data_IF_657711576629
#
_entry.id   IF_657711576629
#
_cell.length_a   1.000
_cell.length_b   1.000
_cell.length_c   1.000
_cell.angle_alpha   90.00
_cell.angle_beta   90.00
_cell.angle_gamma   90.00
#
_symmetry.space_group_name_H-M   'P 1'
#
loop_
_entity.id
_entity.type
_entity.pdbx_description
1 polymer ?
#
# COMPACT_ATOMS: atom_id res chain seq x y z
N UNK A 1 -12.55 18.30 -10.10
CA UNK A 1 -11.87 16.61 -9.62
C UNK A 1 -11.48 15.90 -10.66
N UNK A 2 -10.50 14.97 -11.06
CA UNK A 2 -10.76 14.17 -12.17
C UNK A 2 -10.54 12.41 -11.75
N UNK A 3 -11.61 11.86 -12.24
CA UNK A 3 -11.59 10.44 -11.95
C UNK A 3 -10.54 9.60 -13.13
N UNK A 4 -10.21 8.46 -12.80
CA UNK A 4 -9.19 7.38 -13.78
C UNK A 4 -10.61 6.46 -13.90
N UNK A 5 -10.76 5.57 -14.96
CA UNK A 5 -11.45 4.49 -15.43
C UNK A 5 -10.30 2.97 -16.03
N UNK A 6 -9.95 2.53 -15.64
CA UNK A 6 -9.64 1.33 -16.48
C UNK A 6 -10.30 -0.11 -16.72
N UNK A 7 -10.26 -0.42 -17.54
CA UNK A 7 -11.01 -1.55 -18.62
C UNK A 7 -10.27 -2.33 -19.33
N UNK A 8 -9.76 -3.79 -18.62
CA UNK A 8 -9.27 -4.99 -19.39
C UNK A 8 -7.96 -4.78 -19.59
N UNK A 9 -7.15 -3.71 -18.41
CA UNK A 9 -5.86 -3.45 -19.20
C UNK A 9 -4.90 -4.49 -19.41
N UNK A 10 -4.85 -4.57 -20.32
CA UNK A 10 -3.63 -6.07 -20.53
C UNK A 10 -1.95 -5.61 -21.06
N UNK A 11 -0.63 -6.05 -20.75
CA UNK A 11 0.16 -5.89 -21.15
C UNK A 11 1.58 -6.55 -21.37
N UNK A 12 1.74 -6.58 -22.57
CA UNK A 12 3.13 -7.71 -23.07
C UNK A 12 4.33 -6.57 -23.37
N UNK A 13 5.75 -6.83 -23.36
CA UNK A 13 6.37 -6.66 -23.78
C UNK A 13 7.19 -7.56 -25.13
N UNK A 14 8.02 -7.13 -25.86
CA UNK A 14 8.37 -7.98 -27.31
C UNK A 14 9.22 -8.80 -26.40
N UNK A 15 8.53 -10.38 -26.92
CA UNK A 15 9.28 -11.55 -26.71
C UNK A 15 9.22 -11.90 -24.77
N UNK A 16 8.44 -11.25 -24.43
CA UNK A 16 8.27 -11.31 -22.88
C UNK A 16 6.95 -11.52 -22.91
N UNK A 17 6.16 -12.61 -21.61
CA UNK A 17 5.50 -12.99 -20.87
C UNK A 17 4.59 -11.72 -20.72
N UNK A 18 2.98 -11.89 -20.59
CA UNK A 18 2.07 -10.83 -20.36
C UNK A 18 2.31 -10.16 -19.15
N UNK A 19 2.55 -9.09 -18.57
CA UNK A 19 2.88 -8.78 -17.59
C UNK A 19 1.21 -8.26 -16.76
N UNK A 20 0.22 -7.95 -17.40
CA UNK A 20 -0.64 -7.02 -16.95
C UNK A 20 -1.78 -8.05 -17.59
N UNK A 21 -2.71 -8.75 -16.91
CA UNK A 21 -3.66 -9.84 -17.05
C UNK A 21 -5.09 -9.22 -17.06
N UNK A 22 -5.45 -8.26 -16.96
CA UNK A 22 -7.22 -7.74 -17.58
C UNK A 22 -6.98 -6.90 -16.70
N UNK A 23 -6.67 -5.83 -15.95
CA UNK A 23 -6.85 -5.45 -14.62
C UNK A 23 -7.89 -3.97 -14.97
N UNK A 24 -9.00 -3.88 -14.10
CA UNK A 24 -9.95 -3.08 -14.04
C UNK A 24 -10.24 -2.22 -13.14
N UNK A 25 -10.17 -1.40 -12.69
CA UNK A 25 -10.55 -0.60 -11.81
C UNK A 25 -11.27 1.09 -11.99
N UNK A 26 -12.23 1.46 -10.89
CA UNK A 26 -12.59 2.67 -11.19
C UNK A 26 -11.99 4.00 -9.83
N UNK A 27 -11.11 4.77 -10.33
CA UNK A 27 -10.49 5.65 -9.20
C UNK A 27 -11.56 6.87 -9.40
N UNK A 28 -12.00 6.80 -8.31
CA UNK A 28 -12.99 8.17 -7.57
C UNK A 28 -12.07 9.50 -8.48
N UNK A 29 -13.10 10.80 -8.46
CA UNK A 29 -12.06 12.25 -8.01
C UNK A 29 -12.12 12.57 -6.90
N UNK A 30 -10.79 12.80 -6.25
CA UNK A 30 -9.79 13.31 -5.47
C UNK A 30 -9.54 11.67 -4.04
N UNK A 31 -10.09 11.20 -4.99
CA UNK A 31 -9.26 9.44 -4.12
C UNK A 31 -7.68 9.33 -4.19
N UNK A 32 -7.31 9.18 -2.96
CA UNK A 32 -5.90 8.00 -2.41
C UNK A 32 -5.54 6.69 -2.71
N UNK A 33 -5.83 6.39 -3.98
CA UNK A 33 -5.47 4.88 -4.59
C UNK A 33 -3.89 4.50 -4.28
N UNK A 34 -4.10 3.48 -3.41
CA UNK A 34 -2.60 2.88 -3.72
C UNK A 34 -2.57 1.32 -4.33
N UNK A 35 -1.69 1.56 -5.15
CA UNK A 35 -1.27 -0.08 -5.57
C UNK A 35 0.12 -0.65 -4.64
N UNK A 36 -0.41 -1.60 -4.64
CA UNK A 36 0.20 -2.19 -3.60
C UNK A 36 0.49 -3.85 -4.16
N UNK A 37 1.82 -4.57 -3.94
CA UNK A 37 1.83 -5.86 -4.41
C UNK A 37 3.28 -6.47 -4.21
N UNK A 38 4.07 -7.46 -4.47
CA UNK A 38 5.33 -8.08 -4.64
C UNK A 38 6.45 -7.33 -6.06
N UNK A 39 7.55 -6.90 -6.10
CA UNK A 39 8.44 -6.62 -7.05
C UNK A 39 8.48 -7.04 -8.11
N UNK A 40 7.75 -6.60 -9.41
CA UNK A 40 8.16 -6.95 -10.78
C UNK A 40 6.32 -7.83 -10.80
N UNK A 41 4.95 -7.54 -9.83
CA UNK A 41 3.77 -7.70 -10.18
C UNK A 41 3.29 -7.05 -11.12
N UNK A 42 3.81 -5.82 -11.37
CA UNK A 42 3.17 -5.22 -13.14
C UNK A 42 3.01 -3.37 -12.55
N UNK A 43 2.63 -2.96 -11.04
CA UNK A 43 2.56 -1.88 -10.78
C UNK A 43 2.70 -1.00 -11.56
N UNK A 44 4.56 -0.65 -11.38
CA UNK A 44 5.16 0.39 -12.29
C UNK A 44 4.34 0.73 -13.78
N UNK A 45 4.40 -0.51 -14.08
CA UNK A 45 4.01 -0.46 -15.80
C UNK A 45 2.53 -0.19 -15.68
N UNK A 46 1.78 -0.38 -14.85
CA UNK A 46 0.05 0.04 -14.68
C UNK A 46 0.11 1.57 -14.65
N UNK A 47 0.56 1.76 -13.74
CA UNK A 47 1.51 3.30 -13.29
C UNK A 47 1.95 4.45 -14.95
N UNK A 48 3.02 3.53 -15.51
CA UNK A 48 2.77 3.97 -16.86
C UNK A 48 2.02 4.47 -17.74
N UNK A 49 1.41 2.89 -18.26
CA UNK A 49 -0.02 3.08 -18.53
C UNK A 49 -0.88 4.47 -18.53
N UNK A 50 -1.26 4.47 -17.27
CA UNK A 50 -1.86 5.78 -17.02
C UNK A 50 -0.91 6.86 -17.08
N UNK A 51 0.05 7.11 -17.26
CA UNK A 51 0.86 7.90 -17.47
C UNK A 51 1.06 8.39 -19.10
N UNK A 52 1.07 7.75 -19.58
CA UNK A 52 0.71 7.57 -21.66
C UNK A 52 2.19 7.53 -21.64
N UNK A 53 3.25 6.75 -20.59
CA UNK A 53 4.39 6.92 -21.09
C UNK A 53 4.97 4.86 -21.54
N UNK A 54 3.89 4.52 -21.81
CA UNK A 54 3.67 3.58 -21.97
C UNK A 54 2.68 3.29 -22.87
N UNK A 55 2.18 2.34 -24.08
CA UNK A 55 1.32 2.48 -24.87
C UNK A 55 -0.21 0.84 -24.51
N UNK A 56 -0.93 1.12 -23.74
CA UNK A 56 -1.52 -0.05 -23.78
C UNK A 56 -2.12 -0.59 -25.32
N UNK A 57 -2.21 -1.99 -25.31
CA UNK A 57 -2.04 -2.87 -26.02
C UNK A 57 -3.99 -3.62 -26.30
N UNK A 58 -4.59 -3.65 -24.80
CA UNK A 58 -5.84 -4.20 -25.04
C UNK A 58 -6.46 -3.44 -24.01
N UNK A 59 -7.34 -3.48 -23.57
CA UNK A 59 -8.48 -2.55 -23.22
C UNK A 59 -8.59 -0.58 -23.42
N UNK A 60 -9.13 -0.14 -22.13
CA UNK A 60 -8.97 0.96 -22.22
C UNK A 60 -8.82 1.89 -20.87
N UNK A 61 -8.36 2.90 -21.25
CA UNK A 61 -7.85 4.01 -19.95
C UNK A 61 -8.76 5.48 -20.82
N UNK A 62 -9.85 5.81 -19.17
CA UNK A 62 -10.66 6.68 -19.24
C UNK A 62 -10.06 7.99 -18.33
N UNK A 63 -9.50 9.35 -18.36
CA UNK A 63 -9.58 10.76 -17.63
C UNK A 63 -10.52 11.34 -17.70
N UNK A 64 -11.13 11.55 -16.83
CA UNK A 64 -11.92 12.38 -16.33
C UNK A 64 -13.67 12.44 -17.46
N UNK A 65 -13.60 11.22 -17.60
CA UNK A 65 -14.65 10.28 -18.65
C UNK A 65 -13.90 10.64 -20.18
N UNK A 66 -13.24 10.82 -20.53
CA UNK A 66 -12.05 11.02 -21.90
C UNK A 66 -11.36 9.70 -22.09
N UNK A 67 -11.80 9.04 -23.21
CA UNK A 67 -10.77 8.39 -23.25
C UNK A 67 -8.83 8.74 -23.77
N UNK A 68 -8.17 7.77 -23.29
CA UNK A 68 -6.91 8.51 -22.90
C UNK A 68 -5.90 7.96 -23.59
N UNK A 69 -6.42 6.67 -23.85
CA UNK A 69 -5.29 5.53 -24.93
C UNK A 69 -4.19 6.33 -26.10
N UNK A 70 -4.99 7.51 -26.49
CA UNK A 70 -4.19 7.71 -27.53
C UNK A 70 -3.28 8.93 -27.24
N UNK A 71 -3.92 9.70 -26.25
CA UNK A 71 -3.34 11.01 -25.64
C UNK A 71 -1.95 11.03 -25.20
N UNK A 72 -0.96 11.87 -25.88
CA UNK A 72 0.41 11.83 -25.75
C UNK A 72 0.62 12.31 -24.03
N UNK A 73 1.30 11.63 -23.13
CA UNK A 73 1.67 12.22 -21.80
C UNK A 73 1.33 13.45 -21.57
N UNK A 74 1.66 14.43 -22.05
CA UNK A 74 1.49 15.88 -22.20
C UNK A 74 0.23 16.54 -22.23
N UNK A 75 -0.64 15.88 -22.26
CA UNK A 75 -2.40 15.96 -22.71
C UNK A 75 -2.86 15.32 -22.08
N UNK A 76 -2.77 14.71 -20.82
CA UNK A 76 -3.58 13.63 -20.29
C UNK A 76 -3.83 14.48 -18.35
N UNK A 77 -2.77 15.90 -18.80
CA UNK A 77 -3.38 16.41 -16.73
C UNK A 77 -2.75 16.06 -15.90
N UNK A 78 -2.31 15.24 -16.27
CA UNK A 78 -1.36 14.06 -15.17
C UNK A 78 0.08 14.71 -14.58
N UNK A 79 0.09 14.73 -13.40
CA UNK A 79 1.59 14.93 -12.78
C UNK A 79 2.18 13.90 -12.73
N UNK A 80 3.52 13.31 -12.47
CA UNK A 80 4.47 12.30 -12.44
C UNK A 80 5.65 12.20 -11.35
N UNK A 81 5.75 11.89 -10.26
CA UNK A 81 6.73 11.79 -9.33
C UNK A 81 7.68 10.33 -9.63
N UNK A 82 9.04 10.34 -9.62
CA UNK A 82 9.43 9.31 -10.21
C UNK A 82 10.51 8.44 -8.57
N UNK A 83 10.82 7.10 -8.60
CA UNK A 83 11.25 6.63 -8.03
C UNK A 83 12.08 7.51 -7.30
N UNK A 84 13.42 8.11 -7.98
CA UNK A 84 14.48 8.93 -8.50
C UNK A 84 14.33 10.28 -8.20
N UNK A 85 13.07 10.57 -7.46
CA UNK A 85 12.88 11.87 -7.88
C UNK A 85 13.08 12.83 -9.21
N UNK A 86 13.84 12.51 -9.90
CA UNK A 86 14.10 12.67 -12.07
C UNK A 86 14.51 14.42 -11.62
N UNK A 87 15.10 14.55 -10.71
CA UNK A 87 15.52 16.57 -10.67
C UNK A 87 16.45 16.47 -11.37
N UNK A 88 16.68 17.67 -11.81
CA UNK A 88 17.48 18.64 -12.72
C UNK A 88 18.63 19.02 -12.33
N UNK A 89 19.92 18.03 -12.11
CA UNK A 89 20.87 18.54 -10.72
C UNK A 89 21.37 19.57 -11.30
N UNK A 90 20.94 20.59 -12.32
CA UNK A 90 22.09 21.81 -12.74
C UNK A 90 21.09 22.47 -12.60
N UNK A 91 19.86 22.61 -12.21
CA UNK A 91 18.96 23.68 -11.70
C UNK A 91 18.97 23.58 -10.28
N UNK A 92 18.38 24.76 -9.92
CA UNK A 92 18.06 24.89 -8.60
C UNK A 92 16.72 24.80 -7.98
N UNK A 93 16.58 24.69 -7.09
CA UNK A 93 14.79 24.33 -6.70
C UNK A 93 13.89 25.01 -7.31
N UNK A 94 14.11 26.49 -7.17
CA UNK A 94 13.09 27.35 -7.95
C UNK A 94 13.12 26.70 -9.19
N UNK A 95 14.34 26.60 -10.10
CA UNK A 95 14.23 26.30 -11.41
C UNK A 95 13.85 24.99 -11.86
N UNK A 96 13.56 23.84 -10.65
CA UNK A 96 12.91 22.59 -10.41
C UNK A 96 11.10 22.64 -10.41
N UNK A 97 11.10 23.89 -9.63
CA UNK A 97 9.54 23.64 -9.52
C UNK A 97 8.95 24.73 -10.87
N UNK A 98 9.43 25.33 -11.32
CA UNK A 98 9.10 26.21 -12.09
C UNK A 98 9.13 25.37 -13.40
N UNK A 99 10.30 24.75 -13.63
CA UNK A 99 10.26 23.81 -14.92
C UNK A 99 9.01 23.58 -15.87
N UNK A 100 8.26 22.64 -15.37
CA UNK A 100 6.86 22.31 -16.40
C UNK A 100 6.36 23.53 -16.83
N UNK A 101 6.31 24.91 -15.89
CA UNK A 101 5.67 26.13 -15.96
C UNK A 101 6.08 26.74 -17.22
N UNK A 102 7.52 26.89 -17.48
CA UNK A 102 8.57 27.26 -18.66
C UNK A 102 8.07 26.59 -19.98
N UNK A 103 7.95 25.34 -19.93
CA UNK A 103 7.91 24.61 -21.12
C UNK A 103 6.12 24.54 -21.70
N UNK A 104 5.33 25.32 -20.96
CA UNK A 104 4.13 25.94 -21.51
C UNK A 104 4.05 27.00 -21.37
N UNK A 105 5.25 28.03 -21.63
CA UNK A 105 5.10 29.89 -22.06
C UNK A 105 4.91 29.87 -21.39
N UNK A 106 4.81 30.21 -19.82
CA UNK A 106 4.36 30.74 -18.80
C UNK A 106 5.28 31.89 -18.34
N UNK A 107 5.30 32.82 -18.14
CA UNK A 107 6.50 34.21 -18.20
C UNK A 107 6.89 34.00 -16.66
N UNK A 108 8.04 34.50 -16.75
CA UNK A 108 9.19 34.33 -15.85
C UNK A 108 9.05 34.87 -14.28
N UNK A 109 8.55 36.01 -14.62
CA UNK A 109 7.76 36.85 -13.08
C UNK A 109 6.74 35.63 -12.40
N UNK A 110 5.57 35.36 -13.44
CA UNK A 110 4.55 34.43 -12.94
C UNK A 110 4.88 33.30 -12.46
N UNK A 111 5.87 32.53 -12.83
CA UNK A 111 6.55 31.54 -12.73
C UNK A 111 7.49 31.01 -11.65
N UNK A 112 8.34 32.56 -11.17
CA UNK A 112 8.52 32.57 -9.90
C UNK A 112 7.52 32.99 -8.92
N UNK A 113 6.76 33.37 -9.05
CA UNK A 113 5.39 33.75 -7.59
C UNK A 113 4.98 32.37 -7.40
N UNK A 114 4.82 31.95 -8.74
CA UNK A 114 3.85 30.04 -8.16
C UNK A 114 5.01 29.29 -7.81
N UNK A 115 6.28 29.37 -8.27
CA UNK A 115 7.31 28.62 -7.27
C UNK A 115 7.76 28.95 -5.43
N UNK A 116 7.69 30.35 -5.29
CA UNK A 116 8.03 30.61 -4.52
C UNK A 116 6.58 30.46 -3.65
N UNK A 117 5.15 30.38 -4.12
CA UNK A 117 3.75 29.71 -2.98
C UNK A 117 3.86 28.65 -2.94
N UNK A 118 4.89 27.76 -3.71
CA UNK A 118 4.71 26.13 -3.64
C UNK A 118 5.94 25.75 -2.95
N UNK A 119 6.88 26.33 -3.08
CA UNK A 119 8.10 26.03 -2.24
C UNK A 119 7.18 26.77 -0.28
N UNK A 120 6.62 27.59 -0.35
CA UNK A 120 5.99 28.02 1.36
C UNK A 120 5.33 26.94 1.83
N UNK A 121 4.07 26.33 0.84
CA UNK A 121 3.54 25.35 1.34
C UNK A 121 4.17 24.05 1.60
N UNK A 122 5.65 23.90 0.69
CA UNK A 122 6.55 22.38 1.29
C UNK A 122 7.14 23.07 2.27
N UNK A 123 7.65 24.05 2.74
CA UNK A 123 9.06 24.69 3.58
C UNK A 123 10.27 24.49 2.72
N UNK A 124 10.14 24.88 1.68
CA UNK A 124 11.35 24.99 0.41
C UNK A 124 12.01 26.52 0.73
N UNK A 125 11.41 27.38 1.18
CA UNK A 125 11.68 28.78 0.96
C UNK A 125 13.55 28.91 1.14
N UNK A 126 13.57 28.33 2.17
CA UNK A 126 15.83 28.69 2.64
C UNK A 126 16.25 28.25 1.13
N UNK A 127 15.98 27.10 0.71
CA UNK A 127 16.38 26.19 -0.03
C UNK A 127 16.03 26.44 -1.48
N UNK A 128 15.20 27.22 -1.63
CA UNK A 128 14.78 27.57 -3.03
C UNK A 128 16.16 28.54 -4.33
N UNK A 129 17.28 28.89 -3.91
CA UNK A 129 18.31 29.21 -4.51
C UNK A 129 19.60 28.23 -4.57
N UNK A 130 18.91 26.59 -3.84
CA UNK A 130 19.98 25.94 -3.75
C UNK A 130 19.87 24.37 -5.45
N UNK A 131 21.15 24.41 -5.19
CA UNK A 131 21.02 22.70 -6.10
C UNK A 131 20.58 21.32 -5.83
N UNK A 132 20.02 20.54 -6.17
CA UNK A 132 19.99 19.24 -5.42
C UNK A 132 20.82 18.31 -4.77
N UNK A 133 21.74 18.63 -5.17
CA UNK A 133 23.35 18.08 -4.81
C UNK A 133 23.41 18.66 -3.29
N UNK A 134 22.84 19.66 -2.93
CA UNK A 134 22.86 20.39 -1.67
C UNK A 134 21.87 20.08 -0.22
N UNK A 135 20.99 19.33 -0.93
CA UNK A 135 19.74 18.81 -0.52
C UNK A 135 19.80 17.20 0.04
N UNK A 136 18.55 17.46 1.85
CA UNK A 136 18.86 16.06 2.18
C UNK A 136 17.49 15.04 1.10
N UNK A 137 17.41 13.91 1.42
CA UNK A 137 16.55 12.94 0.81
C UNK A 137 15.22 13.56 0.82
N UNK A 138 14.47 14.08 1.62
CA UNK A 138 13.18 14.38 1.99
C UNK A 138 13.49 15.74 1.37
N UNK A 139 13.80 16.91 1.12
CA UNK A 139 14.12 17.59 0.66
C UNK A 139 14.43 17.76 -0.69
N UNK A 140 15.10 17.07 -1.28
CA UNK A 140 14.66 16.29 -2.48
C UNK A 140 13.22 16.06 -2.82
N UNK A 141 12.62 14.83 -2.43
CA UNK A 141 11.31 14.76 -2.58
C UNK A 141 10.61 15.55 -2.67
N UNK A 142 10.71 16.70 -1.53
CA UNK A 142 9.65 17.57 -1.45
C UNK A 142 9.60 18.47 -2.67
N UNK A 143 10.88 19.03 -3.36
CA UNK A 143 11.24 19.06 -4.72
C UNK A 143 10.57 18.66 -5.92
N UNK A 144 10.43 17.42 -5.55
CA UNK A 144 9.83 16.50 -6.85
C UNK A 144 8.55 16.99 -6.87
N UNK A 145 7.83 17.21 -5.34
CA UNK A 145 6.06 17.15 -5.00
C UNK A 145 6.15 18.55 -5.40
N UNK A 146 7.02 19.69 -4.88
CA UNK A 146 6.57 21.19 -5.81
C UNK A 146 6.38 21.31 -7.41
N UNK A 147 7.40 20.49 -8.18
CA UNK A 147 7.42 20.24 -9.62
C UNK A 147 6.28 19.93 -9.89
N UNK A 148 6.07 19.18 -9.26
CA UNK A 148 4.57 17.91 -9.76
C UNK A 148 3.48 19.39 -9.19
N UNK A 149 3.08 20.08 -7.98
CA UNK A 149 1.79 20.54 -7.77
C UNK A 149 2.48 22.38 -8.30
N UNK A 150 3.20 22.47 -9.04
CA UNK A 150 3.50 23.87 -9.81
C UNK A 150 2.74 23.49 -11.29
N UNK A 151 2.16 22.78 -11.68
CA UNK A 151 1.78 21.92 -12.99
C UNK A 151 0.36 22.63 -12.64
N UNK A 152 -0.57 22.36 -11.16
CA UNK A 152 -1.84 22.55 -11.53
C UNK A 152 -2.45 21.33 -12.01
N UNK A 153 -1.90 20.24 -12.16
CA UNK A 153 -2.65 18.92 -12.36
C UNK A 153 -3.55 18.84 -11.48
N UNK A 154 -4.98 17.62 -12.14
CA UNK A 154 -5.65 17.27 -10.94
C UNK A 154 -5.49 16.10 -10.77
N UNK A 155 -4.45 15.51 -11.44
CA UNK A 155 -3.95 13.56 -10.93
C UNK A 155 -2.63 13.88 -10.69
N UNK A 156 -2.41 12.81 -9.61
CA UNK A 156 -0.69 12.80 -9.61
C UNK A 156 -0.29 11.27 -9.81
N UNK A 157 0.69 11.01 -10.01
CA UNK A 157 1.11 9.69 -9.98
C UNK A 157 2.42 9.87 -9.40
N UNK A 158 2.46 8.42 -8.17
CA UNK A 158 3.63 8.49 -7.22
C UNK A 158 4.05 7.18 -7.62
N UNK A 159 5.53 7.23 -7.93
CA UNK A 159 6.18 5.78 -8.15
C UNK A 159 7.43 5.50 -7.54
N UNK A 160 6.80 4.63 -6.46
CA UNK A 160 7.58 4.65 -4.71
C UNK A 160 8.31 5.80 -4.40
N UNK A 161 7.73 7.01 -4.30
CA UNK A 161 8.43 7.96 -3.49
C UNK A 161 9.11 8.06 -2.36
N UNK A 162 8.78 7.17 -1.81
CA UNK A 162 9.43 6.98 -0.23
C UNK A 162 10.63 5.57 -0.05
N UNK A 163 10.85 5.13 -0.91
CA UNK A 163 11.62 4.08 -1.01
C UNK A 163 13.11 4.26 -0.35
N UNK A 164 13.90 5.54 -1.30
CA UNK A 164 14.98 5.90 -0.66
C UNK A 164 15.06 6.93 0.73
N UNK A 165 14.38 7.10 1.66
CA UNK A 165 14.55 7.69 2.67
C UNK A 165 14.26 6.53 3.79
N UNK A 166 14.84 7.34 5.03
CA UNK A 166 15.51 6.32 6.28
C UNK A 166 14.08 6.39 6.90
N UNK A 167 14.02 5.58 7.88
CA UNK A 167 12.76 5.51 8.40
C UNK A 167 12.03 6.11 9.24
N UNK A 168 12.66 6.83 9.72
CA UNK A 168 11.89 8.05 10.22
C UNK A 168 11.85 9.20 9.50
N UNK A 169 12.45 9.26 8.43
CA UNK A 169 11.87 10.30 7.21
C UNK A 169 10.74 10.40 6.92
N UNK A 170 10.66 8.75 6.64
CA UNK A 170 9.42 7.87 5.78
C UNK A 170 8.53 8.39 6.59
N UNK A 171 8.04 7.60 7.79
CA UNK A 171 6.94 8.03 8.82
C UNK A 171 6.63 9.77 8.42
N UNK A 172 7.75 10.98 8.56
CA UNK A 172 7.09 12.31 8.66
C UNK A 172 6.71 12.00 7.28
N UNK A 173 7.08 11.98 6.31
CA UNK A 173 6.68 12.28 4.72
C UNK A 173 5.36 11.64 4.46
N UNK A 174 4.88 10.39 5.11
CA UNK A 174 3.92 9.86 5.25
C UNK A 174 2.54 10.73 5.82
N UNK A 175 2.82 11.34 7.02
CA UNK A 175 1.76 12.45 7.30
C UNK A 175 1.61 13.77 6.26
N UNK A 176 3.25 14.00 6.04
CA UNK A 176 2.53 15.23 5.18
C UNK A 176 1.84 14.70 3.66
N UNK A 177 2.45 13.71 3.04
CA UNK A 177 1.47 13.35 1.97
C UNK A 177 0.27 13.99 1.60
N UNK A 178 -0.30 12.69 3.41
CA UNK A 178 -2.31 13.00 3.81
C UNK A 178 -2.29 14.11 3.48
N UNK A 179 -1.34 14.78 4.19
CA UNK A 179 -2.10 16.33 4.88
C UNK A 179 -2.25 16.85 3.54
N UNK A 180 -1.34 17.35 2.51
CA UNK A 180 -1.15 17.74 1.10
C UNK A 180 -2.21 17.32 0.32
N UNK A 181 -2.70 16.02 0.37
CA UNK A 181 -3.58 15.38 -0.48
C UNK A 181 -5.01 16.12 -0.29
N UNK A 182 -4.92 16.39 1.43
CA UNK A 182 -6.60 16.86 1.57
C UNK A 182 -6.45 18.40 1.13
N UNK A 183 -5.22 19.00 1.28
CA UNK A 183 -5.21 20.42 0.80
C UNK A 183 -5.28 20.39 -0.26
N UNK A 184 -4.90 19.73 -1.36
CA UNK A 184 -5.42 19.78 -3.11
C UNK A 184 -6.60 19.41 -3.16
N UNK A 185 -7.14 18.33 -3.07
CA UNK A 185 -8.19 17.56 -3.03
C UNK A 185 -7.80 16.63 -4.87
N UNK A 186 -6.67 16.49 -4.61
CA UNK A 186 -6.62 15.73 -6.41
C UNK A 186 -6.60 14.47 -6.01
N UNK A 187 -6.40 14.24 -7.12
CA UNK A 187 -6.52 12.31 -7.41
C UNK A 187 -5.26 11.84 -7.26
N UNK A 188 -4.94 11.00 -6.18
CA UNK A 188 -3.43 10.44 -6.06
C UNK A 188 -3.53 8.81 -6.61
N UNK A 189 -2.59 8.22 -6.85
CA UNK A 189 -1.88 6.97 -7.56
C UNK A 189 -1.13 7.13 -6.90
N UNK A 190 -0.73 6.12 -6.43
CA UNK A 190 0.77 5.99 -5.69
C UNK A 190 0.94 4.70 -5.33
N UNK A 191 2.50 4.17 -5.88
CA UNK A 191 2.97 2.72 -6.16
C UNK A 191 3.52 2.79 -4.66
N UNK A 192 3.92 1.64 -4.07
CA UNK A 192 4.41 1.49 -2.92
C UNK A 192 4.92 -0.76 -3.13
N UNK A 193 5.59 -0.59 -2.32
CA UNK A 193 5.78 -2.34 -1.75
C UNK A 193 5.90 -2.03 -0.37
N UNK A 194 5.86 -1.16 0.75
CA UNK A 194 5.62 -0.80 1.83
C UNK A 194 3.83 -1.13 1.83
N UNK A 195 3.39 -1.71 3.15
CA UNK A 195 2.55 -2.22 3.66
C UNK A 195 1.48 -1.43 4.38
N UNK A 196 2.62 -1.07 5.25
CA UNK A 196 2.13 0.53 6.03
C UNK A 196 1.69 1.86 5.68
N UNK A 197 2.73 1.86 4.22
CA UNK A 197 2.07 3.07 3.90
C UNK A 197 0.48 2.95 3.22
N UNK A 198 0.51 1.61 2.45
CA UNK A 198 -0.63 1.36 1.88
C UNK A 198 -1.84 1.32 3.30
N UNK A 199 -1.49 0.95 4.31
CA UNK A 199 -2.66 1.00 5.16
C UNK A 199 -2.70 2.11 5.80
N UNK A 200 -1.82 2.86 5.43
CA UNK A 200 -1.85 4.61 6.30
C UNK A 200 -2.50 5.99 5.37
N UNK A 201 -2.06 5.51 4.25
CA UNK A 201 -2.53 6.57 3.12
C UNK A 201 -3.86 6.51 2.52
N UNK A 202 -3.91 5.36 2.07
CA UNK A 202 -5.34 4.89 1.23
C UNK A 202 -6.71 5.19 1.27
N UNK A 203 -7.48 5.75 0.69
CA UNK A 203 -8.97 5.82 0.82
C UNK A 203 -9.26 4.19 0.02
N UNK A 204 -8.39 3.59 -0.97
CA UNK A 204 -8.48 2.63 -1.72
C UNK A 204 -6.75 1.66 -1.40
N UNK A 205 -6.86 0.63 -1.69
CA UNK A 205 -5.75 -0.13 -1.80
C UNK A 205 -5.92 -1.39 -3.35
N UNK A 206 -5.16 -1.29 -4.23
CA UNK A 206 -5.29 -2.42 -5.24
C UNK A 206 -4.16 -3.17 -4.90
N UNK A 207 -4.32 -4.58 -4.09
CA UNK A 207 -3.71 -5.46 -4.67
C UNK A 207 -3.46 -6.36 -5.44
N UNK A 208 -1.90 -6.58 -5.70
CA UNK A 208 -1.83 -7.06 -6.81
C UNK A 208 -0.73 -8.10 -6.84
N UNK A 209 -0.71 -8.86 -8.23
CA UNK A 209 0.16 -10.13 -8.08
C UNK A 209 0.11 -10.89 -9.45
N UNK A 210 1.42 -11.17 -9.73
CA UNK A 210 1.71 -11.43 -11.00
C UNK A 210 0.72 -11.59 -12.31
N UNK A 211 0.71 -9.68 -12.32
CA UNK A 211 -0.14 -9.05 -13.33
C UNK A 211 -1.20 -8.99 -12.96
N UNK A 212 -1.81 -9.78 -12.17
CA UNK A 212 -3.43 -9.73 -11.67
C UNK A 212 -3.78 -8.71 -10.16
N UNK A 213 -4.77 -8.33 -10.92
CA UNK A 213 -5.59 -7.32 -9.55
C UNK A 213 -6.46 -8.25 -8.46
N UNK A 214 -6.34 -8.62 -7.37
CA UNK A 214 -6.64 -9.74 -6.52
C UNK A 214 -8.08 -9.25 -5.71
N UNK A 215 -7.63 -7.62 -5.16
CA UNK A 215 -8.41 -7.25 -4.40
C UNK A 215 -8.82 -5.62 -4.46
N UNK A 216 -9.34 -4.74 -4.68
CA UNK A 216 -9.43 -3.31 -4.88
C UNK A 216 -10.40 -2.76 -3.65
N UNK A 217 -10.25 -2.44 -2.91
CA UNK A 217 -11.15 -2.17 -1.66
C UNK A 217 -10.33 -0.95 -0.43
N UNK A 218 -11.05 -0.53 0.25
CA UNK A 218 -10.64 -0.30 1.88
C UNK A 218 -9.52 -0.50 2.35
N UNK A 219 -8.95 -0.22 3.21
CA UNK A 219 -7.78 -0.55 3.46
C UNK A 219 -8.33 -1.74 4.97
N UNK A 220 -9.35 -1.00 5.58
CA UNK A 220 -10.21 -2.10 6.60
C UNK A 220 -10.53 -3.05 6.05
N UNK A 221 -11.00 -3.03 4.90
CA UNK A 221 -12.11 -4.45 4.13
C UNK A 221 -11.34 -5.25 3.43
N UNK A 222 -9.61 -4.78 3.28
CA UNK A 222 -8.63 -5.59 2.90
C UNK A 222 -8.06 -6.30 3.83
N UNK A 223 -8.11 -5.47 5.09
CA UNK A 223 -7.41 -6.46 6.29
C UNK A 223 -8.30 -7.02 6.61
N UNK A 224 -9.42 -6.64 7.14
CA UNK A 224 -10.39 -7.63 7.57
C UNK A 224 -10.79 -8.63 6.93
N UNK A 225 -10.99 -8.28 5.37
CA UNK A 225 -12.02 -9.56 5.11
C UNK A 225 -11.45 -9.79 3.33
N UNK A 226 -9.73 -10.22 3.60
CA UNK A 226 -8.82 -10.48 2.58
C UNK A 226 -9.51 -11.78 1.75
N UNK A 227 -9.64 -11.48 0.35
CA UNK A 227 -10.08 -11.98 -0.30
C UNK A 227 -9.74 -13.65 -0.45
N UNK A 228 -8.32 -13.73 -0.61
CA UNK A 228 -7.07 -15.23 -0.95
C UNK A 228 -6.45 -14.76 0.37
N UNK A 229 -5.74 -15.99 0.82
CA UNK A 229 -4.58 -16.50 1.57
C UNK A 229 -3.11 -15.40 1.23
N UNK A 230 -3.40 -15.31 -0.06
CA UNK A 230 -1.91 -14.24 -0.52
C UNK A 230 -2.33 -12.78 0.29
N UNK A 231 -3.81 -12.01 -0.17
CA UNK A 231 -3.65 -10.73 0.57
C UNK A 231 -3.35 -10.88 2.41
N UNK A 232 -4.60 -12.17 2.70
CA UNK A 232 -4.28 -12.20 3.73
C UNK A 232 -2.45 -12.45 4.95
N UNK A 233 -1.67 -13.14 3.68
CA UNK A 233 -0.56 -12.65 4.40
C UNK A 233 0.62 -11.49 4.07
N UNK A 234 0.25 -11.19 2.50
CA UNK A 234 0.82 -10.28 2.43
C UNK A 234 0.39 -9.02 3.06
N UNK A 235 -0.55 -8.52 3.75
CA UNK A 235 -1.02 -7.06 4.41
C UNK A 235 -1.38 -7.26 6.21
N UNK A 236 0.15 -6.60 7.12
CA UNK A 236 -0.25 -7.20 8.29
C UNK A 236 1.46 -7.81 8.59
N UNK A 237 2.18 -7.03 9.41
CA UNK A 237 3.40 -7.18 9.99
C UNK A 237 2.90 -7.16 11.74
N UNK A 238 3.08 -8.56 12.29
CA UNK A 238 3.42 -10.18 11.61
C UNK A 238 2.22 -10.52 10.97
N UNK A 239 2.70 -11.36 9.96
CA UNK A 239 1.65 -11.90 8.77
C UNK A 239 0.48 -12.55 9.36
N UNK A 240 -0.67 -13.05 9.47
CA UNK A 240 -2.15 -13.68 9.44
C UNK A 240 -1.26 -15.45 9.53
N UNK A 241 -1.27 -15.66 10.95
CA UNK A 241 -1.50 -17.28 10.96
C UNK A 241 -2.52 -18.41 10.28
N UNK A 242 -2.03 -19.21 9.59
CA UNK A 242 -3.13 -20.03 8.76
C UNK A 242 -3.23 -21.32 9.80
N UNK A 243 -3.49 -22.02 10.39
CA UNK A 243 -4.23 -22.92 10.78
C UNK A 243 -5.49 -23.82 9.97
N UNK A 244 -4.68 -25.28 10.12
CA UNK A 244 -5.62 -26.16 9.62
C UNK A 244 -6.50 -26.05 10.72
N UNK A 245 -8.12 -26.24 10.22
CA UNK A 245 -8.83 -26.22 11.27
C UNK A 245 -9.46 -27.84 12.32
N UNK A 246 -8.93 -28.66 11.71
CA UNK A 246 -8.29 -29.93 11.74
C UNK A 246 -7.99 -29.73 13.21
N UNK A 247 -6.58 -29.28 13.56
CA UNK A 247 -6.33 -29.59 14.72
C UNK A 247 -6.74 -28.36 16.15
N UNK A 248 -7.15 -27.39 15.54
CA UNK A 248 -8.23 -26.57 16.49
C UNK A 248 -9.09 -27.23 17.23
N UNK A 249 -8.77 -27.26 18.46
CA UNK A 249 -9.71 -28.18 19.43
C UNK A 249 -11.20 -27.98 19.46
N UNK A 250 -11.74 -26.64 19.30
CA UNK A 250 -12.90 -25.75 19.38
C UNK A 250 -14.06 -26.44 18.02
N UNK A 251 -13.00 -26.59 17.04
CA UNK A 251 -13.89 -26.71 15.46
C UNK A 251 -14.33 -28.34 15.43
N UNK A 252 -15.76 -27.91 15.17
CA UNK A 252 -16.70 -28.98 14.86
C UNK A 252 -17.20 -28.77 13.25
N UNK A 253 -16.84 -27.84 12.96
CA UNK A 253 -17.50 -27.53 11.24
C UNK A 253 -16.98 -28.28 10.03
N UNK A 254 -16.95 -27.75 9.20
CA UNK A 254 -16.71 -28.11 7.62
C UNK A 254 -15.16 -28.10 7.70
N UNK A 255 -14.33 -29.23 7.00
CA UNK A 255 -13.38 -29.71 6.70
C UNK A 255 -12.76 -29.00 5.68
N UNK A 256 -11.24 -29.31 5.65
CA UNK A 256 -10.45 -28.95 4.37
C UNK A 256 -10.62 -27.39 4.08
N UNK A 257 -10.38 -26.86 5.52
CA UNK A 257 -10.78 -25.38 5.29
C UNK A 257 -9.52 -25.18 6.36
N UNK A 258 -8.72 -23.65 6.24
CA UNK A 258 -7.53 -22.87 7.15
C UNK A 258 -8.04 -21.61 7.55
N UNK A 259 -8.39 -21.66 9.31
CA UNK A 259 -8.47 -20.84 9.99
C UNK A 259 -7.33 -19.48 9.87
N UNK A 260 -7.52 -18.38 9.55
CA UNK A 260 -6.75 -17.01 9.64
C UNK A 260 -6.64 -16.39 10.60
N UNK A 261 -5.68 -16.19 11.60
CA UNK A 261 -5.93 -15.51 12.93
C UNK A 261 -5.06 -14.36 12.94
N UNK A 262 -5.42 -13.36 13.15
CA UNK A 262 -4.36 -11.65 13.23
C UNK A 262 -3.77 -12.34 14.63
N UNK A 263 -2.24 -11.73 14.40
CA UNK A 263 -1.74 -11.86 15.73
C UNK A 263 -2.08 -11.11 16.54
N UNK A 264 -2.17 -9.88 16.74
CA UNK A 264 -2.67 -9.10 17.40
C UNK A 264 -4.44 -9.91 18.06
N UNK A 265 -4.99 -10.57 17.14
CA UNK A 265 -6.38 -11.16 18.07
C UNK A 265 -6.07 -12.09 18.94
N UNK A 266 -5.24 -12.89 19.14
CA UNK A 266 -5.54 -13.62 19.79
C UNK A 266 -4.43 -12.83 21.20
N UNK A 267 -5.00 -13.61 22.26
CA UNK A 267 -4.86 -13.50 23.84
C UNK A 267 -3.85 -14.62 24.51
N UNK A 268 -3.40 -14.28 25.35
CA UNK A 268 -1.93 -15.27 26.08
C UNK A 268 -3.04 -15.91 27.46
N UNK A 269 -2.87 -16.76 27.56
CA UNK A 269 -3.32 -17.31 29.58
C UNK A 269 -2.45 -18.25 30.17
N UNK A 270 -1.92 -18.15 31.25
CA UNK A 270 -0.76 -19.06 32.09
C UNK A 270 -1.55 -20.16 31.92
N UNK A 271 -2.55 -20.41 32.53
CA UNK A 271 -3.28 -21.20 32.90
C UNK A 271 -4.60 -21.64 32.11
N UNK A 272 -4.93 -23.04 31.91
CA UNK A 272 -5.59 -23.83 31.43
C UNK A 272 -7.19 -22.72 31.01
N UNK A 273 -7.09 -21.91 29.94
CA UNK A 273 -8.79 -20.96 29.49
C UNK A 273 -9.88 -22.12 29.80
N UNK A 274 -10.65 -21.62 29.87
CA UNK A 274 -12.13 -22.38 29.33
C UNK A 274 -12.64 -21.86 28.12
N UNK A 275 -12.15 -20.89 28.04
CA UNK A 275 -12.42 -20.69 25.83
C UNK A 275 -11.14 -21.39 24.81
N UNK A 276 -11.84 -21.10 23.77
CA UNK A 276 -11.19 -22.04 22.71
C UNK A 276 -9.54 -21.64 22.97
N UNK A 277 -8.15 -22.80 23.00
CA UNK A 277 -7.24 -22.26 22.89
C UNK A 277 -6.56 -23.27 22.97
N UNK A 278 -5.12 -22.85 22.68
CA UNK A 278 -3.94 -23.99 22.24
C UNK A 278 -2.98 -24.10 23.20
N UNK A 279 -2.40 -25.31 23.65
CA UNK A 279 -1.05 -24.82 24.42
C UNK A 279 -0.03 -24.24 23.30
N UNK A 280 0.63 -23.89 23.96
CA UNK A 280 1.89 -23.32 22.84
C UNK A 280 3.34 -23.27 23.83
N UNK A 281 4.19 -23.73 23.33
CA UNK A 281 5.60 -23.64 23.47
C UNK A 281 6.28 -22.04 22.84
N UNK A 282 7.06 -21.14 23.90
CA UNK A 282 7.50 -20.06 23.19
C UNK A 282 9.04 -20.74 22.33
N UNK A 283 9.47 -20.06 21.63
CA UNK A 283 10.15 -20.63 20.72
C UNK A 283 11.25 -19.30 21.16
N UNK A 284 11.02 -18.09 20.23
CA UNK A 284 11.36 -16.70 20.20
C UNK A 284 10.49 -15.89 21.07
N UNK A 285 11.08 -14.71 21.56
CA UNK A 285 10.62 -13.24 21.80
C UNK A 285 11.04 -12.46 21.14
N UNK A 286 10.37 -11.45 20.20
CA UNK A 286 10.50 -9.73 19.97
C UNK A 286 10.48 -9.09 20.94
N UNK A 287 11.17 -8.08 20.97
CA UNK A 287 10.28 -6.76 21.25
C UNK A 287 10.45 -5.64 20.69
N UNK A 288 9.23 -4.75 20.22
CA UNK A 288 9.19 -3.97 19.48
C UNK A 288 8.68 -2.36 19.65
N UNK A 289 8.92 -2.47 21.11
CA UNK A 289 8.66 -1.37 21.78
C UNK A 289 7.75 -1.49 22.66
N UNK A 290 6.73 -0.99 22.55
CA UNK A 290 5.78 -1.34 23.83
C UNK A 290 4.90 -2.68 23.63
N UNK A 291 5.36 -3.12 22.50
CA UNK A 291 4.74 -4.76 22.28
C UNK A 291 5.88 -5.85 22.10
N UNK A 292 5.50 -6.95 22.29
CA UNK A 292 6.33 -8.51 21.94
C UNK A 292 5.85 -9.35 20.79
N UNK A 293 6.85 -9.57 19.98
CA UNK A 293 6.06 -10.80 19.08
C UNK A 293 6.77 -11.43 19.39
N UNK A 294 5.49 -12.45 20.12
CA UNK A 294 6.12 -14.04 20.36
C UNK A 294 5.86 -15.01 19.06
N UNK A 295 7.01 -15.94 18.90
CA UNK A 295 6.96 -17.19 18.13
C UNK A 295 6.82 -18.22 18.61
N UNK A 296 5.51 -19.37 18.49
CA UNK A 296 5.32 -20.02 19.32
C UNK A 296 4.99 -21.61 18.92
N UNK A 297 5.88 -22.34 19.27
CA UNK A 297 5.21 -23.65 18.38
C UNK A 297 4.19 -24.51 18.81
N UNK A 298 2.73 -24.94 18.56
CA UNK A 298 1.56 -25.84 18.80
C UNK A 298 1.15 -26.44 17.84
N UNK A 299 0.57 -27.65 18.40
CA UNK A 299 -0.01 -28.70 17.90
C UNK A 299 -1.08 -28.45 16.52
N UNK A 300 -1.06 -27.30 16.43
CA UNK A 300 -1.34 -26.82 14.99
C UNK A 300 -0.33 -26.56 14.11
N UNK A 301 0.37 -26.31 14.70
CA UNK A 301 1.55 -25.57 14.15
C UNK A 301 2.30 -24.44 14.45
N UNK A 302 3.48 -24.04 13.68
CA UNK A 302 3.76 -22.72 14.45
C UNK A 302 2.78 -21.11 13.99
N UNK A 303 2.80 -20.26 15.57
CA UNK A 303 1.73 -19.55 15.66
C UNK A 303 2.49 -18.00 16.02
N UNK A 304 2.34 -17.37 15.30
CA UNK A 304 2.93 -16.10 15.49
C UNK A 304 2.11 -14.66 16.44
N UNK A 305 2.41 -14.33 17.75
CA UNK A 305 0.96 -13.36 18.10
C UNK A 305 1.88 -12.01 18.74
N UNK A 306 0.97 -10.91 18.58
CA UNK A 306 1.68 -9.72 19.42
C UNK A 306 0.58 -9.36 20.41
N UNK A 307 1.31 -9.05 21.26
CA UNK A 307 1.03 -8.94 23.00
C UNK A 307 1.78 -7.95 23.40
N UNK A 308 1.19 -6.67 24.19
CA UNK A 308 1.74 -5.82 24.90
C UNK A 308 2.58 -5.94 25.99
N UNK A 309 3.71 -6.00 25.94
CA UNK A 309 4.97 -6.27 27.11
C UNK A 309 4.42 -6.36 28.23
N UNK A 310 3.38 -6.23 29.18
CA UNK A 310 2.71 -5.84 30.40
C UNK A 310 1.93 -7.73 30.70
N UNK A 311 1.83 -7.88 29.57
CA UNK A 311 1.00 -9.20 29.42
C UNK A 311 2.16 -10.60 28.80
N UNK A 312 3.49 -9.93 29.06
CA UNK A 312 3.87 -11.49 28.23
C UNK A 312 4.40 -11.89 29.59
N UNK A 313 4.05 -13.37 30.13
CA UNK A 313 4.75 -14.09 30.91
C UNK A 313 6.46 -14.09 30.88
N UNK A 314 6.53 -13.21 32.33
CA UNK A 314 8.42 -13.21 32.18
C UNK A 314 9.04 -14.37 32.88
N UNK A 315 8.58 -15.37 32.66
CA UNK A 315 9.59 -16.98 33.51
C UNK A 315 8.35 -18.37 32.73
N UNK A 316 7.21 -18.15 31.56
CA UNK A 316 7.02 -19.53 31.52
C UNK A 316 6.92 -19.57 29.96
N UNK A 317 7.69 -20.79 29.62
CA UNK A 317 8.20 -21.16 28.25
C UNK A 317 6.91 -21.96 27.59
N UNK A 318 6.04 -22.45 28.68
CA UNK A 318 4.62 -23.01 28.51
C UNK A 318 3.70 -22.01 28.65
N UNK A 319 2.59 -22.00 28.28
CA UNK A 319 1.11 -21.28 27.75
C UNK A 319 0.25 -21.58 26.85
N UNK A 320 -0.99 -20.70 27.37
CA UNK A 320 -1.71 -21.06 26.19
C UNK A 320 -2.28 -20.00 25.48
N UNK A 321 -2.33 -19.82 24.10
CA UNK A 321 -2.79 -19.20 23.66
C UNK A 321 -4.48 -19.13 22.98
N UNK A 322 -5.54 -17.97 23.17
CA UNK A 322 -6.55 -17.45 23.69
C UNK A 322 -6.68 -17.64 21.98
N UNK A 323 -7.90 -18.41 20.95
CA UNK A 323 -8.44 -17.30 19.97
C UNK A 323 -9.87 -17.50 19.76
N UNK A 324 -10.63 -16.30 18.68
CA UNK A 324 -12.07 -15.80 18.44
C UNK A 324 -12.11 -16.64 17.13
N UNK A 325 -12.97 -17.72 17.25
CA UNK A 325 -13.14 -18.14 15.56
C UNK A 325 -14.44 -16.99 14.88
N UNK A 326 -14.95 -16.05 15.38
CA UNK A 326 -15.74 -15.31 14.98
C UNK A 326 -14.82 -14.34 14.36
N UNK A 327 -13.63 -13.96 14.84
CA UNK A 327 -12.57 -12.71 14.13
C UNK A 327 -12.15 -13.36 13.25
N UNK A 328 -12.14 -15.01 13.07
CA UNK A 328 -10.96 -15.50 12.06
C UNK A 328 -11.64 -15.73 10.42
N UNK A 329 -10.65 -15.18 9.81
CA UNK A 329 -11.20 -15.24 8.46
C UNK A 329 -10.78 -16.94 7.75
N UNK A 330 -11.41 -17.58 7.29
CA UNK A 330 -11.20 -18.96 6.37
C UNK A 330 -11.04 -19.11 5.13
N UNK A 331 -10.40 -19.93 4.62
CA UNK A 331 -9.94 -20.16 3.47
C UNK A 331 -9.95 -21.94 3.08
N UNK A 332 -10.37 -21.84 1.82
CA UNK A 332 -10.50 -23.55 1.48
C UNK A 332 -8.65 -23.76 0.76
N UNK A 333 -8.62 -25.10 1.49
CA UNK A 333 -7.34 -25.06 0.95
C UNK A 333 -6.76 -25.68 -0.52
N UNK A 334 -8.19 -25.94 -1.24
CA UNK A 334 -7.71 -26.07 -2.96
C UNK A 334 -7.05 -24.78 -3.22
N UNK A 335 -8.06 -24.18 -3.12
CA UNK A 335 -8.02 -22.76 -4.02
C UNK A 335 -7.24 -21.72 -3.25
N UNK A 336 -7.08 -21.61 -1.94
CA UNK A 336 -6.52 -20.10 -1.17
C UNK A 336 -7.40 -19.47 -0.95
N UNK A 337 -8.96 -19.29 -1.26
CA UNK A 337 -10.03 -18.71 -1.82
C UNK A 337 -10.56 -18.22 -0.22
N UNK A 338 -11.11 -17.26 0.08
CA UNK A 338 -11.83 -16.91 0.82
C UNK A 338 -13.30 -17.91 1.00
N UNK A 339 -13.40 -18.17 2.34
CA UNK A 339 -15.07 -18.46 2.53
C UNK A 339 -15.93 -17.98 3.35
N UNK A 340 -16.65 -17.62 3.77
CA UNK A 340 -17.78 -17.47 3.99
C UNK A 340 -18.78 -18.02 4.78
N UNK A 341 -18.36 -18.60 6.00
CA UNK A 341 -19.02 -19.56 6.90
C UNK A 341 -20.05 -18.64 7.59
N UNK A 342 -21.38 -19.80 7.55
CA UNK A 342 -22.49 -19.44 8.73
C UNK A 342 -21.85 -20.08 10.03
N UNK A 343 -22.83 -20.09 10.67
CA UNK A 343 -22.65 -20.48 12.56
C UNK A 343 -22.69 -21.98 12.16
N UNK A 344 -23.91 -22.54 11.35
CA UNK A 344 -23.64 -23.60 11.47
C UNK A 344 -23.19 -24.97 10.64
N UNK A 345 -21.70 -23.91 10.10
CA UNK A 345 -20.76 -24.22 8.75
C UNK A 345 -19.35 -24.53 9.76
N UNK A 346 -19.62 -23.54 10.96
CA UNK A 346 -18.21 -23.39 12.16
C UNK A 346 -18.64 -24.59 13.27
N UNK A 347 -19.74 -24.99 13.25
CA UNK A 347 -20.33 -26.36 13.95
C UNK A 347 -20.37 -25.48 15.64
N UNK A 348 -20.74 -24.38 15.29
CA UNK A 348 -21.35 -22.73 16.84
C UNK A 348 -22.62 -23.01 17.32
#
# INVERSE_FOLDING_TARGET
MTGITLRDIRKSYPGGPEVLHGVSMDIKPGEFVVIVGPSGCGKSTLLRLIAGLERCEEGHIEIGGRRANDLAPQDRDIAMIFQNYALYPHMTVRENIAFGLELRGMPRAERNVRAQSVAKTLQLEPYLDRKPGALSGGQRQRVAMGRAMARNSSIFLMDEPLSNLDNALRVAMRTEIKELHRQLGATIVYVTHDQTEALSLADRIAVMKDGDLLQFDTPEAIYDQPQNRFIASFLGVPAMNFLPVEHLPSWQGRQGLTAGLRPESMAISVEEPHEPALPVRLVLSEMTGSDIILHCDSPAGRITLTSPRKDVPRHANNFWVMYDLDRAAFFDNRSGSRVDLSAVDRGI
#
